data_IF_372931994781
#
_entry.id   IF_372931994781
#
_cell.length_a   1.000
_cell.length_b   1.000
_cell.length_c   1.000
_cell.angle_alpha   90.00
_cell.angle_beta   90.00
_cell.angle_gamma   90.00
#
_symmetry.space_group_name_H-M   'P 1'
#
loop_
_entity.id
_entity.type
_entity.pdbx_description
1 polymer ?
#
# COMPACT_ATOMS: atom_id res chain seq x y z
N UNK A 1 8.71 -11.88 -15.53
CA UNK A 1 9.89 -11.41 -14.90
C UNK A 1 9.79 -9.95 -14.52
N UNK A 2 8.90 -9.77 -13.93
CA UNK A 2 8.19 -8.08 -14.30
C UNK A 2 7.62 -8.03 -12.52
N UNK A 3 7.31 -8.65 -12.00
CA UNK A 3 6.77 -8.34 -10.84
C UNK A 3 7.65 -7.95 -9.38
N UNK A 4 8.96 -8.49 -9.49
CA UNK A 4 10.34 -8.23 -8.76
C UNK A 4 10.63 -6.42 -8.40
N UNK A 5 10.73 -5.57 -9.95
CA UNK A 5 11.21 -4.42 -9.68
C UNK A 5 9.66 -3.58 -9.66
N UNK A 6 9.00 -3.79 -9.84
CA UNK A 6 7.57 -3.35 -9.50
C UNK A 6 7.26 -3.21 -8.03
N UNK A 7 7.80 -4.20 -7.07
CA UNK A 7 7.31 -4.25 -5.65
C UNK A 7 8.85 -3.61 -5.14
N UNK A 8 9.65 -3.66 -5.65
CA UNK A 8 10.82 -3.21 -5.30
C UNK A 8 10.66 -1.53 -5.04
N UNK A 9 10.55 -0.72 -6.18
CA UNK A 9 9.80 0.36 -6.22
C UNK A 9 8.85 0.40 -5.38
N UNK A 10 8.33 -0.31 -4.76
CA UNK A 10 6.83 -0.12 -4.18
C UNK A 10 7.21 0.14 -2.52
N UNK A 11 8.20 -1.13 -2.25
CA UNK A 11 8.87 -1.09 -0.83
C UNK A 11 9.50 -0.03 -0.67
N UNK A 12 10.14 0.42 -1.54
CA UNK A 12 11.10 1.98 -1.47
C UNK A 12 10.28 3.08 -1.50
N UNK A 13 9.27 3.30 -1.89
CA UNK A 13 8.45 4.20 -2.14
C UNK A 13 7.82 4.63 -0.69
N UNK A 14 7.51 3.60 -0.40
CA UNK A 14 6.56 3.41 1.27
C UNK A 14 7.97 3.08 2.40
N UNK A 15 9.19 3.06 2.09
CA UNK A 15 9.85 3.66 3.48
C UNK A 15 10.21 5.64 3.11
N UNK A 16 10.34 5.73 2.05
CA UNK A 16 10.71 7.06 1.83
C UNK A 16 9.56 7.88 2.52
N UNK A 17 7.96 7.29 2.01
CA UNK A 17 6.66 7.80 3.15
C UNK A 17 7.27 7.83 4.79
N UNK A 18 7.33 6.40 5.05
CA UNK A 18 7.45 6.25 6.46
C UNK A 18 8.37 7.16 7.25
N UNK A 19 9.31 7.51 6.30
CA UNK A 19 10.62 8.09 6.81
C UNK A 19 10.23 10.04 6.66
N UNK A 20 9.03 10.15 6.32
CA UNK A 20 8.41 11.41 5.84
C UNK A 20 9.15 12.41 4.78
N UNK A 21 9.70 11.40 3.74
CA UNK A 21 10.06 12.26 2.63
C UNK A 21 8.74 11.96 1.37
N UNK A 22 7.12 11.94 1.57
CA UNK A 22 6.59 11.87 0.36
C UNK A 22 6.87 12.74 -0.79
N UNK A 23 7.82 13.46 -0.66
CA UNK A 23 7.89 14.46 -1.81
C UNK A 23 9.22 13.54 -2.62
N UNK A 24 9.97 12.97 -2.06
CA UNK A 24 10.63 11.74 -2.89
C UNK A 24 10.27 10.57 -3.33
N UNK A 25 8.84 9.85 -2.69
CA UNK A 25 8.19 8.81 -3.08
C UNK A 25 7.63 8.86 -4.18
N UNK A 26 6.75 10.10 -4.30
CA UNK A 26 5.91 10.81 -5.40
C UNK A 26 6.87 10.94 -6.69
N UNK A 27 8.10 10.90 -6.71
CA UNK A 27 9.00 11.20 -7.65
C UNK A 27 9.39 10.22 -7.79
N UNK A 28 10.01 8.91 -7.15
CA UNK A 28 10.07 7.63 -7.21
C UNK A 28 9.32 6.88 -8.08
N UNK A 29 7.94 7.15 -7.75
CA UNK A 29 6.88 6.17 -8.40
C UNK A 29 6.14 6.78 -9.75
N UNK A 30 6.65 8.45 -9.82
CA UNK A 30 6.31 9.09 -11.11
C UNK A 30 7.06 9.33 -12.39
N UNK A 31 8.41 8.51 -11.81
CA UNK A 31 9.56 8.48 -12.49
C UNK A 31 9.65 7.02 -13.02
N UNK A 32 9.60 6.52 -12.80
CA UNK A 32 9.15 4.85 -13.25
C UNK A 32 8.67 4.36 -14.47
N UNK A 33 9.12 3.44 -15.20
CA UNK A 33 8.93 3.39 -16.51
C UNK A 33 7.92 1.76 -16.27
N UNK A 34 7.96 1.48 -15.56
CA UNK A 34 7.08 -0.07 -14.91
C UNK A 34 5.41 0.08 -15.04
N UNK A 35 5.14 -0.57 -16.09
CA UNK A 35 3.37 0.04 -16.10
C UNK A 35 2.69 -0.55 -14.91
N UNK A 36 2.02 0.69 -15.05
CA UNK A 36 1.05 0.94 -13.73
C UNK A 36 0.48 0.30 -13.38
N UNK A 37 -0.31 -0.93 -14.03
CA UNK A 37 -1.34 -2.19 -13.63
C UNK A 37 -0.02 -3.50 -12.92
N UNK A 38 1.16 -2.88 -13.40
CA UNK A 38 1.96 -4.07 -12.37
C UNK A 38 2.40 -3.34 -11.30
N UNK A 39 2.78 -2.16 -11.47
CA UNK A 39 2.81 -1.36 -10.04
C UNK A 39 1.25 -1.37 -8.98
N UNK A 40 0.11 -1.22 -9.46
CA UNK A 40 -0.80 -1.19 -8.70
C UNK A 40 -1.45 -3.00 -8.04
N UNK A 41 -0.93 -3.98 -8.62
CA UNK A 41 -1.07 -5.05 -8.25
C UNK A 41 0.42 -5.10 -6.88
N UNK A 42 1.96 -4.73 -7.14
CA UNK A 42 2.10 -4.65 -6.24
C UNK A 42 2.01 -3.82 -4.47
N UNK A 43 1.71 -2.66 -5.28
CA UNK A 43 1.18 -2.26 -4.38
C UNK A 43 0.06 -2.49 -3.23
N UNK A 44 -0.79 -2.49 -3.82
CA UNK A 44 -1.76 -3.75 -3.05
C UNK A 44 -1.39 -5.15 -2.11
N UNK A 45 -0.72 -5.78 -3.25
CA UNK A 45 0.16 -6.71 -2.34
C UNK A 45 1.11 -6.24 -1.06
N UNK A 46 1.47 -5.07 -1.12
CA UNK A 46 2.92 -5.22 -0.04
C UNK A 46 2.05 -4.60 0.74
N UNK A 47 1.20 -3.50 0.50
CA UNK A 47 -0.13 -3.78 1.65
C UNK A 47 -0.80 -4.52 2.47
N UNK A 48 -1.01 -5.57 1.61
CA UNK A 48 -1.97 -6.82 1.96
C UNK A 48 -0.67 -7.75 3.09
N UNK A 49 0.24 -7.48 2.26
CA UNK A 49 1.30 -8.41 3.38
C UNK A 49 2.00 -8.18 4.10
N UNK A 50 1.38 -6.50 4.75
CA UNK A 50 1.97 -5.53 5.39
C UNK A 50 0.78 -5.94 6.44
N UNK A 51 -0.28 -5.54 5.95
CA UNK A 51 -1.73 -5.82 7.15
C UNK A 51 -2.27 -7.12 7.64
N UNK A 52 -1.07 -7.83 7.00
CA UNK A 52 -2.03 -9.20 6.69
C UNK A 52 -1.26 -10.32 8.13
N UNK A 53 -2.41 -11.28 8.71
CA UNK A 53 -1.30 -12.29 9.38
C UNK A 53 -2.33 -12.33 10.50
N UNK A 54 -1.92 -12.72 12.16
CA UNK A 54 -2.87 -12.57 12.86
C UNK A 54 -2.83 -11.25 12.86
N UNK A 55 -4.85 -11.09 13.48
CA UNK A 55 -5.16 -9.93 14.12
C UNK A 55 -5.41 -8.78 12.93
N UNK A 56 -5.22 -9.38 11.29
CA UNK A 56 -5.20 -8.19 10.10
C UNK A 56 -6.60 -7.62 10.11
N UNK A 57 -8.13 -8.77 10.78
CA UNK A 57 -9.69 -7.79 10.31
C UNK A 57 -9.27 -6.64 11.28
N UNK A 58 -8.70 -7.07 12.60
CA UNK A 58 -8.59 -5.93 13.69
C UNK A 58 -7.88 -4.53 12.73
N UNK A 59 -6.53 -4.43 12.44
CA UNK A 59 -5.80 -3.68 12.20
C UNK A 59 -6.71 -3.28 10.47
N UNK A 60 -7.12 -3.81 9.78
CA UNK A 60 -7.90 -3.36 8.71
C UNK A 60 -9.43 -2.40 8.74
N UNK A 61 -9.89 -2.95 10.06
CA UNK A 61 -11.08 -2.23 11.04
C UNK A 61 -10.66 -0.93 11.36
N UNK A 62 -9.57 -1.09 12.23
CA UNK A 62 -9.06 0.41 12.51
C UNK A 62 -8.80 1.50 11.38
N UNK A 63 -8.36 0.97 10.26
CA UNK A 63 -8.04 1.38 8.64
C UNK A 63 -9.24 1.94 8.53
N UNK A 64 -10.28 1.49 8.68
CA UNK A 64 -11.36 1.99 7.85
C UNK A 64 -12.28 3.09 8.74
N UNK A 65 -12.29 2.62 10.30
CA UNK A 65 -12.41 3.90 11.46
C UNK A 65 -11.98 4.87 11.03
N UNK A 66 -10.33 4.58 10.63
CA UNK A 66 -9.69 6.58 10.57
C UNK A 66 -9.85 7.15 9.24
N UNK A 67 -10.38 5.96 8.16
CA UNK A 67 -10.95 6.90 7.05
C UNK A 67 -12.35 7.23 7.37
N UNK A 68 -13.00 6.34 8.13
CA UNK A 68 -14.58 6.98 8.54
C UNK A 68 -14.14 8.38 9.01
N UNK A 69 -13.65 8.70 9.76
CA UNK A 69 -13.53 10.14 10.51
C UNK A 69 -12.96 10.84 9.67
N UNK A 70 -12.08 10.73 8.84
CA UNK A 70 -12.12 11.34 7.35
C UNK A 70 -13.23 11.75 6.43
N UNK A 71 -14.34 10.94 6.50
CA UNK A 71 -15.28 11.14 5.69
C UNK A 71 -16.28 11.68 6.59
N UNK A 72 -15.90 11.79 7.86
CA UNK A 72 -17.26 12.84 8.69
C UNK A 72 -16.28 14.24 8.49
N UNK A 73 -15.45 14.34 7.72
CA UNK A 73 -14.54 15.79 7.73
C UNK A 73 -14.91 16.66 6.27
N UNK A 74 -14.70 15.78 5.34
CA UNK A 74 -14.76 15.73 3.95
C UNK A 74 -15.91 15.75 2.95
N UNK A 75 -16.75 14.48 3.61
CA UNK A 75 -18.02 14.24 2.95
C UNK A 75 -17.86 12.39 2.59
N UNK A 76 -18.57 11.47 2.66
CA UNK A 76 -18.72 10.58 2.34
C UNK A 76 -18.08 10.29 0.59
N UNK A 77 -18.71 10.96 -0.23
CA UNK A 77 -18.43 11.17 -1.33
C UNK A 77 -16.83 11.72 -1.58
N UNK A 78 -16.33 12.38 -1.27
CA UNK A 78 -14.99 12.61 -0.80
C UNK A 78 -13.95 11.74 -1.77
N UNK A 79 -13.39 11.95 -2.54
CA UNK A 79 -12.51 11.50 -4.07
C UNK A 79 -11.81 10.46 -3.07
N UNK A 80 -10.56 11.45 -2.47
CA UNK A 80 -9.90 10.48 -1.41
C UNK A 80 -10.34 9.69 -0.29
N UNK A 81 -11.47 9.89 0.20
CA UNK A 81 -12.36 9.11 1.19
C UNK A 81 -12.79 7.56 0.51
N UNK A 82 -13.31 7.68 -0.51
CA UNK A 82 -13.38 6.52 -1.70
C UNK A 82 -12.06 6.22 -1.87
N UNK A 83 -11.02 6.29 -2.61
CA UNK A 83 -9.76 6.12 -2.93
C UNK A 83 -9.36 5.13 -1.47
N UNK A 84 -9.19 5.60 -0.53
CA UNK A 84 -8.73 4.98 0.42
C UNK A 84 -9.33 3.57 0.87
N UNK A 85 -11.06 3.82 1.19
CA UNK A 85 -11.71 3.13 1.14
C UNK A 85 -11.25 1.69 0.20
N UNK A 86 -11.17 2.06 -1.26
CA UNK A 86 -11.30 0.78 -2.48
C UNK A 86 -10.11 0.31 -2.24
N UNK A 87 -8.86 0.97 -1.76
CA UNK A 87 -7.50 0.54 -1.34
C UNK A 87 -7.45 -0.54 -0.37
N UNK A 88 -8.19 -0.11 1.17
CA UNK A 88 -7.99 -0.91 2.48
C UNK A 88 -8.90 -2.24 1.62
N UNK A 89 -9.77 -2.20 1.12
CA UNK A 89 -10.59 -3.26 0.57
C UNK A 89 -10.40 -4.34 0.34
N UNK A 90 -9.42 -3.77 -1.51
CA UNK A 90 -8.64 -4.57 -2.15
C UNK A 90 -7.31 -5.25 -1.30
N UNK A 91 -6.40 -4.45 -0.61
CA UNK A 91 -5.83 -4.94 0.17
C UNK A 91 -6.49 -6.11 1.02
N UNK A 92 -7.05 -5.68 2.06
CA UNK A 92 -8.19 -6.74 2.67
C UNK A 92 -8.49 -8.18 1.80
N UNK A 93 -8.96 -8.35 0.94
CA UNK A 93 -9.39 -9.26 0.19
C UNK A 93 -8.62 -9.71 -0.25
N UNK A 94 -7.13 -9.34 -0.95
CA UNK A 94 -5.85 -9.94 -1.13
C UNK A 94 -4.99 -11.04 -0.02
N UNK A 95 -5.41 -9.84 1.46
CA UNK A 95 -4.45 -10.61 2.41
C UNK A 95 -5.18 -11.94 3.27
N UNK A 96 -6.83 -12.08 2.62
CA UNK A 96 -7.85 -12.76 2.85
C UNK A 96 -7.28 -14.42 1.84
N UNK A 97 -6.81 -13.98 0.51
CA UNK A 97 -6.16 -14.58 -0.65
C UNK A 97 -7.93 -14.55 -1.38
N UNK A 98 -8.68 -13.66 -1.50
CA UNK A 98 -9.45 -13.51 -2.31
C UNK A 98 -9.49 -12.59 -3.63
N UNK A 99 -8.63 -13.34 -4.18
CA UNK A 99 -7.96 -12.55 -5.50
C UNK A 99 -9.05 -12.18 -6.74
N UNK A 100 -10.96 -12.94 -6.54
CA UNK A 100 -11.66 -12.35 -7.32
C UNK A 100 -12.19 -11.03 -6.74
N UNK A 101 -12.40 -11.16 -5.48
CA UNK A 101 -13.05 -9.95 -5.34
C UNK A 101 -12.32 -8.73 -5.75
N UNK A 102 -10.38 -8.85 -4.64
CA UNK A 102 -9.89 -7.85 -4.97
C UNK A 102 -10.06 -7.49 -6.37
N UNK A 103 -9.89 -8.25 -7.71
CA UNK A 103 -10.07 -7.95 -8.89
C UNK A 103 -11.38 -6.93 -9.22
N UNK A 104 -12.44 -7.77 -9.00
CA UNK A 104 -13.64 -7.19 -9.05
C UNK A 104 -13.92 -4.94 -8.49
N UNK A 105 -13.45 -5.29 -7.32
CA UNK A 105 -12.89 -4.33 -6.94
C UNK A 105 -12.70 -3.30 -7.62
N UNK A 106 -11.21 -3.19 -8.20
CA UNK A 106 -9.99 -2.70 -9.06
C UNK A 106 -10.86 -2.08 -10.25
N UNK A 107 -11.70 -3.23 -10.60
CA UNK A 107 -11.64 -3.15 -12.58
C UNK A 107 -13.50 -2.50 -12.56
N UNK A 108 -14.32 -2.60 -11.18
CA UNK A 108 -15.16 -1.21 -11.08
C UNK A 108 -15.03 0.23 -10.55
N UNK A 109 -13.74 0.19 -10.31
CA UNK A 109 -13.15 1.47 -9.62
C UNK A 109 -13.23 2.52 -10.87
N UNK A 110 -13.71 3.88 -10.28
CA UNK A 110 -13.25 5.19 -11.14
C UNK A 110 -12.28 5.53 -11.36
N UNK A 111 -11.04 4.84 -10.15
CA UNK A 111 -9.49 5.37 -10.24
C UNK A 111 -8.39 4.97 -11.15
N UNK A 112 -7.63 5.30 -11.35
CA UNK A 112 -6.29 5.09 -12.28
C UNK A 112 -5.57 4.10 -11.50
N UNK A 113 -4.70 3.25 -12.04
CA UNK A 113 -3.56 2.37 -11.45
C UNK A 113 -3.02 3.46 -10.50
N UNK A 114 -2.12 4.34 -11.09
CA UNK A 114 -1.53 5.56 -10.40
C UNK A 114 -1.72 5.80 -9.27
N UNK A 115 -3.40 5.91 -9.18
CA UNK A 115 -4.40 6.60 -8.04
C UNK A 115 -3.79 5.47 -6.98
N UNK A 116 -4.56 4.11 -7.30
CA UNK A 116 -4.08 3.06 -6.26
C UNK A 116 -2.63 3.12 -6.02
N UNK A 117 -1.86 2.38 -6.73
CA UNK A 117 0.14 2.98 -6.11
C UNK A 117 0.11 3.94 -5.46
N UNK A 118 -0.47 5.20 -5.58
CA UNK A 118 0.07 6.25 -4.65
C UNK A 118 -0.26 6.31 -2.78
N UNK A 119 -1.90 6.09 -3.20
CA UNK A 119 -2.99 5.70 -1.58
C UNK A 119 -2.17 4.40 -1.41
N UNK A 120 -1.60 3.20 -2.09
CA UNK A 120 -1.44 1.91 -1.66
C UNK A 120 0.37 2.58 -0.52
N UNK A 121 1.04 2.78 -1.75
CA UNK A 121 2.04 3.45 -1.19
C UNK A 121 1.82 4.20 0.49
N UNK A 122 1.17 5.44 0.67
CA UNK A 122 1.14 6.51 1.09
C UNK A 122 0.82 5.72 2.66
N UNK A 123 -0.21 4.76 2.44
CA UNK A 123 -1.18 4.06 3.75
C UNK A 123 0.03 2.92 3.98
N UNK A 124 0.55 2.30 3.28
CA UNK A 124 1.49 1.19 3.99
C UNK A 124 2.59 2.21 4.75
N UNK A 125 3.19 3.18 4.01
CA UNK A 125 4.55 3.88 4.97
C UNK A 125 4.07 4.56 6.30
N UNK A 126 2.90 5.24 6.12
CA UNK A 126 1.97 5.44 7.55
C UNK A 126 1.67 4.23 8.60
N UNK A 127 1.14 3.00 8.43
CA UNK A 127 0.83 2.20 8.94
C UNK A 127 2.09 1.56 9.39
N UNK A 128 3.04 1.57 8.82
CA UNK A 128 4.35 0.92 8.92
C UNK A 128 5.25 1.61 10.46
N UNK A 129 4.90 3.45 9.93
CA UNK A 129 5.58 4.25 11.08
C UNK A 129 5.23 4.17 12.11
N UNK A 130 3.49 4.49 12.20
CA UNK A 130 2.42 3.87 13.52
C UNK A 130 2.60 2.86 13.92
N UNK A 131 3.21 1.69 13.79
CA UNK A 131 3.10 0.02 14.38
C UNK A 131 4.56 0.00 14.67
N UNK A 132 5.17 0.03 13.84
CA UNK A 132 6.60 -0.44 14.08
C UNK A 132 7.47 0.62 15.28
N UNK A 133 6.94 1.99 15.00
CA UNK A 133 7.93 3.00 15.62
C UNK A 133 9.04 3.28 14.85
N UNK A 134 9.35 4.75 14.71
CA UNK A 134 10.91 5.66 14.29
C UNK A 134 12.11 4.64 14.69
N UNK A 135 12.61 4.01 15.65
CA UNK A 135 13.84 3.17 16.08
C UNK A 135 13.81 1.81 14.90
N UNK A 136 12.57 1.36 14.96
CA UNK A 136 12.99 -0.08 14.07
C UNK A 136 12.47 -0.18 12.68
N UNK A 137 12.06 1.59 11.88
CA UNK A 137 12.20 0.88 10.54
C UNK A 137 13.06 0.76 9.98
N UNK A 138 14.83 1.05 9.75
CA UNK A 138 15.27 0.27 8.87
C UNK A 138 15.54 -1.22 9.18
N UNK A 139 15.46 -1.97 10.18
CA UNK A 139 15.66 -3.38 10.50
C UNK A 139 13.75 -3.81 9.60
N UNK A 140 12.59 -3.58 9.91
CA UNK A 140 11.71 -3.45 9.20
C UNK A 140 11.74 -3.71 7.53
N UNK A 141 12.16 -2.56 7.02
CA UNK A 141 12.33 -2.71 5.82
C UNK A 141 13.53 -3.43 5.19
N UNK A 142 14.23 -3.74 5.95
CA UNK A 142 15.15 -4.27 5.38
C UNK A 142 14.88 -6.18 5.72
N UNK A 143 14.05 -6.38 6.68
CA UNK A 143 12.93 -7.67 6.72
C UNK A 143 11.97 -7.75 5.05
N UNK A 144 11.17 -6.79 4.70
CA UNK A 144 10.51 -6.54 3.76
C UNK A 144 11.45 -6.62 2.32
N UNK A 145 12.82 -6.47 2.82
CA UNK A 145 13.33 -6.08 1.22
C UNK A 145 13.73 -8.24 1.08
N UNK A 146 14.44 -8.68 2.00
CA UNK A 146 14.73 -9.96 2.03
C UNK A 146 13.73 -10.85 1.97
N UNK A 147 12.16 -10.71 2.27
CA UNK A 147 10.85 -11.27 2.21
C UNK A 147 10.49 -11.44 0.56
N UNK A 148 10.94 -10.35 -0.02
CA UNK A 148 10.47 -9.74 -1.51
C UNK A 148 11.69 -10.18 -2.24
N UNK A 149 13.12 -10.69 -1.98
CA UNK A 149 13.90 -11.02 -2.71
C UNK A 149 14.90 -9.52 -2.93
N UNK A 150 14.76 -8.66 -2.52
CA UNK A 150 15.12 -7.64 -3.15
C UNK A 150 16.71 -7.13 -2.80
N UNK A 151 17.57 -7.07 -4.00
CA UNK A 151 18.66 -6.83 -4.15
C UNK A 151 19.74 -7.67 -3.63
N UNK A 152 18.77 -9.14 -4.16
CA UNK A 152 20.07 -10.16 -4.36
C UNK A 152 20.98 -10.74 -3.44
N UNK A 153 20.55 -12.36 -2.91
CA UNK A 153 21.08 -13.44 -1.99
C UNK A 153 21.98 -13.00 -0.48
N UNK A 154 21.24 -13.35 0.51
CA UNK A 154 22.36 -13.58 1.60
C UNK A 154 23.28 -14.79 1.72
#
# INVERSE_FOLDING_TARGET
MTDHDATALVVDAAQLVAECDPGAALRLVGATDIHHRDLQHAALRVLAHVMGGDGAPERFAELRAQVHELALQHGPDDRQVVLNLEVIATSEALAEGDVDHANEIVSGSMFSPIDFVWCAVCITGQVVRGWVGEDNLTEFWTGQRRHWGIGGAA
#
